data_IF_254899715941
#
_entry.id   IF_254899715941
#
_cell.length_a   1.000
_cell.length_b   1.000
_cell.length_c   1.000
_cell.angle_alpha   90.00
_cell.angle_beta   90.00
_cell.angle_gamma   90.00
#
_symmetry.space_group_name_H-M   'P 1'
#
loop_
_entity.id
_entity.type
_entity.pdbx_description
1 polymer ?
#
# COMPACT_ATOMS: atom_id res chain seq x y z
N UNK A 1 -1.34 -10.17 3.33
CA UNK A 1 -1.00 -10.41 4.99
C UNK A 1 -0.94 -11.61 5.57
N UNK A 2 -1.75 -12.82 5.05
CA UNK A 2 -1.22 -14.08 5.61
C UNK A 2 0.01 -14.92 5.04
N UNK A 3 0.43 -14.88 3.82
CA UNK A 3 2.07 -14.87 3.67
C UNK A 3 2.77 -14.16 4.51
N UNK A 4 2.38 -12.93 4.57
CA UNK A 4 3.63 -12.70 5.69
C UNK A 4 4.04 -13.15 6.58
N UNK A 5 2.74 -13.27 7.63
CA UNK A 5 2.53 -14.07 9.18
C UNK A 5 2.81 -15.71 8.92
N UNK A 6 3.13 -16.23 7.95
CA UNK A 6 3.27 -17.29 7.72
C UNK A 6 5.07 -16.87 7.89
N UNK A 7 5.81 -15.83 7.21
CA UNK A 7 7.04 -16.00 7.03
C UNK A 7 7.28 -14.82 7.73
N UNK A 8 6.62 -14.65 8.89
CA UNK A 8 6.54 -13.33 10.23
C UNK A 8 8.06 -12.91 10.04
N UNK A 9 9.25 -14.08 11.27
CA UNK A 9 10.40 -13.57 11.54
C UNK A 9 10.69 -13.09 10.28
N UNK A 10 10.95 -13.58 9.07
CA UNK A 10 11.51 -13.08 7.51
C UNK A 10 11.28 -11.90 7.34
N UNK A 11 9.89 -11.61 7.31
CA UNK A 11 9.41 -10.02 7.16
C UNK A 11 9.77 -9.07 8.14
N UNK A 12 9.61 -9.96 9.60
CA UNK A 12 9.97 -8.50 10.68
C UNK A 12 11.31 -8.43 10.36
N UNK A 13 12.27 -9.14 10.19
CA UNK A 13 13.85 -8.58 10.42
C UNK A 13 13.87 -7.45 8.80
N UNK A 14 13.44 -8.27 7.77
CA UNK A 14 13.26 -6.97 6.88
C UNK A 14 12.89 -5.49 6.96
N UNK A 15 11.74 -5.67 7.62
CA UNK A 15 11.16 -4.52 8.24
C UNK A 15 11.51 -3.85 9.11
N UNK A 16 12.34 -4.41 9.85
CA UNK A 16 13.05 -3.53 11.52
C UNK A 16 14.33 -3.49 11.46
N UNK A 17 14.91 -4.64 10.27
CA UNK A 17 16.82 -4.29 10.62
C UNK A 17 17.49 -4.21 9.53
N UNK A 18 17.03 -3.98 7.75
CA UNK A 18 17.50 -3.85 7.14
C UNK A 18 18.29 -2.36 6.71
N UNK A 19 18.12 -1.68 7.67
CA UNK A 19 18.73 -0.43 7.45
C UNK A 19 20.72 -0.52 6.45
N UNK A 20 20.65 -0.23 5.84
CA UNK A 20 22.19 0.05 5.10
C UNK A 20 22.27 -1.91 4.73
N UNK A 21 21.67 -1.97 3.76
CA UNK A 21 21.56 -3.30 3.37
C UNK A 21 20.99 -3.19 2.00
N UNK A 22 21.04 -4.44 1.37
CA UNK A 22 20.15 -4.42 -0.14
C UNK A 22 18.45 -4.61 0.29
N UNK A 23 18.49 -5.39 1.38
CA UNK A 23 16.99 -4.94 2.19
C UNK A 23 16.15 -3.89 2.16
N UNK A 24 16.97 -2.64 1.90
CA UNK A 24 16.47 -1.32 2.58
C UNK A 24 16.10 -0.79 1.19
N UNK A 25 15.60 -1.31 0.38
CA UNK A 25 15.28 -0.88 -0.94
C UNK A 25 13.64 -1.37 -0.91
N UNK A 26 13.48 -2.87 -0.29
CA UNK A 26 12.29 -3.77 -0.82
C UNK A 26 10.64 -3.14 -0.43
N UNK A 27 10.32 -1.98 0.61
CA UNK A 27 9.12 -0.94 0.41
C UNK A 27 9.20 0.14 -0.23
N UNK A 28 10.43 0.22 -0.50
CA UNK A 28 10.65 1.38 -1.74
C UNK A 28 10.21 0.74 -3.00
N UNK A 29 10.61 0.04 -3.45
CA UNK A 29 10.43 -1.10 -4.52
C UNK A 29 8.70 -1.25 -4.47
N UNK A 30 8.50 -2.04 -3.54
CA UNK A 30 7.04 -2.23 -3.68
C UNK A 30 6.01 -0.83 -3.75
N UNK A 31 6.74 0.00 -3.14
CA UNK A 31 5.68 1.33 -3.48
C UNK A 31 5.49 1.89 -5.21
N UNK A 32 6.98 1.63 -5.83
CA UNK A 32 6.87 2.03 -7.30
C UNK A 32 6.01 1.46 -7.84
N UNK A 33 6.00 -0.18 -7.57
CA UNK A 33 5.18 -0.85 -8.30
C UNK A 33 4.08 -0.54 -8.32
N UNK A 34 3.34 -0.13 -7.00
CA UNK A 34 2.15 0.36 -6.73
C UNK A 34 1.66 1.87 -7.19
N UNK A 35 2.70 2.90 -7.36
CA UNK A 35 2.81 3.72 -7.81
C UNK A 35 2.33 3.47 -9.87
N UNK A 36 3.32 3.35 -10.39
CA UNK A 36 2.85 2.13 -11.53
C UNK A 36 1.98 1.65 -11.68
N UNK A 37 0.87 0.58 -10.97
CA UNK A 37 -0.21 -0.01 -11.18
C UNK A 37 -1.27 1.01 -11.08
N UNK A 38 -1.14 2.06 -10.31
CA UNK A 38 -1.91 3.07 -10.07
C UNK A 38 -2.53 3.79 -11.36
N UNK A 39 -1.35 4.47 -12.18
CA UNK A 39 -1.58 4.32 -13.17
C UNK A 39 -1.37 4.31 -14.53
N UNK A 40 -1.52 3.02 -14.72
CA UNK A 40 -1.54 1.88 -15.35
C UNK A 40 -3.70 1.89 -15.01
N UNK A 41 -4.17 1.90 -13.66
CA UNK A 41 -5.34 1.99 -13.65
C UNK A 41 -6.13 3.12 -14.11
N UNK A 42 -5.49 4.12 -13.89
CA UNK A 42 -5.87 5.23 -14.34
C UNK A 42 -6.26 5.40 -15.35
N UNK A 43 -4.92 5.14 -16.34
CA UNK A 43 -5.22 5.17 -17.92
C UNK A 43 -6.13 4.17 -18.66
N UNK A 44 -6.60 3.20 -17.99
CA UNK A 44 -7.58 2.24 -18.16
C UNK A 44 -9.05 2.52 -18.24
N UNK A 45 -8.96 3.81 -17.25
CA UNK A 45 -9.89 4.17 -17.06
C UNK A 45 -10.92 5.25 -17.93
N UNK A 46 -9.49 5.91 -17.61
CA UNK A 46 -9.75 7.18 -19.40
C UNK A 46 -10.40 6.17 -20.47
N UNK A 47 -9.57 4.87 -20.60
CA UNK A 47 -9.77 4.48 -22.22
C UNK A 47 -11.09 3.75 -22.36
N UNK A 48 -11.70 3.74 -21.04
CA UNK A 48 -13.28 3.25 -21.24
C UNK A 48 -14.35 4.26 -21.05
N UNK A 49 -13.45 5.66 -20.82
CA UNK A 49 -14.70 7.17 -21.34
C UNK A 49 -14.93 7.50 -19.51
N UNK A 50 -14.17 6.96 -18.47
CA UNK A 50 -14.33 7.72 -17.21
C UNK A 50 -13.27 8.60 -16.77
N UNK A 51 -13.81 9.75 -16.50
CA UNK A 51 -13.09 10.81 -16.71
C UNK A 51 -12.51 10.68 -14.38
N UNK A 52 -11.39 10.92 -14.87
CA UNK A 52 -10.52 10.75 -13.71
C UNK A 52 -9.26 11.90 -13.57
N UNK A 53 -9.51 12.56 -12.12
CA UNK A 53 -8.77 13.20 -11.81
C UNK A 53 -7.41 13.36 -11.74
N UNK A 54 -6.62 13.98 -12.50
CA UNK A 54 -5.21 13.99 -12.14
C UNK A 54 -4.12 13.89 -10.82
N UNK A 55 -3.43 12.90 -10.35
CA UNK A 55 -2.57 13.08 -9.49
C UNK A 55 -1.12 13.11 -9.66
N UNK A 56 -0.50 13.81 -8.88
CA UNK A 56 0.57 14.62 -8.75
C UNK A 56 1.66 13.30 -8.72
N UNK A 57 2.36 12.62 -9.15
CA UNK A 57 3.52 11.42 -8.98
C UNK A 57 3.95 11.41 -7.66
N UNK A 58 4.45 12.53 -6.87
CA UNK A 58 4.69 13.04 -5.45
C UNK A 58 3.87 12.81 -4.41
N UNK A 59 2.69 12.73 -4.52
CA UNK A 59 1.58 12.65 -4.13
C UNK A 59 1.09 11.23 -3.92
N UNK A 60 1.03 10.69 -5.09
CA UNK A 60 0.55 8.92 -5.50
C UNK A 60 1.80 8.24 -4.96
N UNK A 61 3.30 8.72 -4.88
CA UNK A 61 4.19 8.26 -4.32
C UNK A 61 3.77 7.99 -2.45
N UNK A 62 3.57 9.44 -1.86
CA UNK A 62 3.04 9.04 -0.71
C UNK A 62 2.19 9.05 0.11
N UNK A 63 0.79 8.76 -0.90
CA UNK A 63 -0.27 7.92 -0.27
C UNK A 63 -0.08 6.39 -0.20
N UNK A 64 0.45 5.71 -1.41
CA UNK A 64 1.17 4.32 -1.45
C UNK A 64 1.99 4.04 -0.12
N UNK A 65 2.96 5.09 -0.05
CA UNK A 65 3.57 4.65 1.13
C UNK A 65 3.37 4.62 2.46
N UNK A 66 2.20 5.66 2.61
CA UNK A 66 1.67 5.49 3.45
C UNK A 66 0.33 4.40 4.07
N UNK A 67 0.04 4.13 2.84
CA UNK A 67 -0.89 2.75 2.88
C UNK A 67 0.04 1.49 3.00
N UNK A 68 1.45 1.46 2.99
CA UNK A 68 1.75 0.26 3.40
C UNK A 68 2.58 -0.03 4.15
N UNK A 69 3.37 1.49 5.15
CA UNK A 69 3.45 1.90 6.06
C UNK A 69 2.26 1.62 7.31
N UNK A 70 1.40 1.72 7.17
CA UNK A 70 -0.23 1.45 7.76
C UNK A 70 0.18 -0.13 8.04
N UNK A 71 0.41 -0.99 6.88
CA UNK A 71 0.27 -2.44 7.01
C UNK A 71 1.15 -3.38 7.84
N UNK A 72 2.07 -2.52 7.08
CA UNK A 72 3.47 -3.32 8.28
C UNK A 72 3.79 -2.75 9.48
N UNK A 73 2.96 -1.68 9.64
CA UNK A 73 2.89 -1.79 11.40
C UNK A 73 2.66 -2.84 11.74
N UNK A 74 1.39 -3.32 11.12
CA UNK A 74 0.88 -5.17 12.14
C UNK A 74 1.85 -5.65 11.98
N UNK A 75 3.44 -5.64 11.54
CA UNK A 75 4.10 -6.65 11.53
C UNK A 75 5.17 -5.95 12.75
N UNK A 76 5.95 -4.75 12.61
CA UNK A 76 6.43 -4.01 13.62
C UNK A 76 6.28 -4.07 14.68
N UNK A 77 4.91 -3.53 15.35
CA UNK A 77 4.19 -4.49 16.65
C UNK A 77 3.54 -5.32 17.05
N UNK A 78 4.14 -6.20 16.10
CA UNK A 78 3.44 -7.35 16.72
C UNK A 78 1.77 -8.11 17.05
N UNK A 79 1.46 -7.53 15.98
CA UNK A 79 -0.29 -7.54 16.42
C UNK A 79 -0.51 -8.94 16.18
N UNK A 80 -1.36 -9.36 16.97
CA UNK A 80 -1.48 -10.84 17.14
C UNK A 80 -2.37 -11.03 15.43
N UNK A 81 -2.40 -12.26 15.01
CA UNK A 81 -2.35 -12.99 13.75
C UNK A 81 -4.04 -12.89 13.62
N UNK A 82 -4.54 -13.06 15.12
CA UNK A 82 -6.15 -13.08 15.16
C UNK A 82 -6.93 -12.02 15.06
N UNK A 83 -6.04 -11.06 14.82
CA UNK A 83 -6.74 -9.34 14.79
C UNK A 83 -6.34 -8.81 13.26
N UNK A 84 -5.23 -9.15 12.53
CA UNK A 84 -4.60 -8.51 11.43
C UNK A 84 -5.90 -8.86 10.66
N UNK A 85 -6.50 -9.44 10.19
CA UNK A 85 -7.85 -9.78 9.11
C UNK A 85 -8.93 -8.32 9.03
N UNK A 86 -9.43 -7.98 10.81
CA UNK A 86 -10.02 -6.97 10.47
C UNK A 86 -9.49 -5.72 10.29
N UNK A 87 -7.74 -5.31 10.94
CA UNK A 87 -7.21 -4.65 10.89
C UNK A 87 -6.78 -4.21 9.30
N UNK A 88 -6.71 -5.21 8.44
CA UNK A 88 -6.55 -5.17 7.04
C UNK A 88 -7.57 -4.95 6.25
N UNK A 89 -9.14 -5.24 6.35
CA UNK A 89 -9.94 -5.02 5.90
C UNK A 89 -10.67 -3.69 6.21
N UNK A 90 -10.08 -2.87 7.42
CA UNK A 90 -10.54 -1.44 7.88
C UNK A 90 -9.46 -0.45 7.07
N UNK A 91 -8.22 -1.14 7.19
CA UNK A 91 -7.49 -0.38 5.93
C UNK A 91 -7.70 0.07 4.79
N UNK A 92 -7.96 -1.13 4.35
CA UNK A 92 -8.64 -1.44 2.60
C UNK A 92 -9.78 -0.27 2.72
N UNK A 93 -10.40 -0.43 3.54
CA UNK A 93 -12.15 0.53 3.58
C UNK A 93 -11.68 1.77 3.38
N UNK A 94 -10.51 2.12 4.43
CA UNK A 94 -9.84 3.70 4.56
C UNK A 94 -9.26 4.01 3.34
N UNK A 95 -8.36 3.57 2.75
CA UNK A 95 -8.00 3.63 1.75
C UNK A 95 -8.79 3.55 0.45
N UNK A 96 -9.56 2.55 0.29
CA UNK A 96 -10.05 2.34 -0.91
C UNK A 96 -11.13 3.89 -1.00
N UNK A 97 -11.79 4.45 0.00
CA UNK A 97 -12.51 5.29 -0.28
C UNK A 97 -11.73 6.73 -0.74
N UNK A 98 -10.68 6.96 -0.04
CA UNK A 98 -9.59 8.08 -0.14
C UNK A 98 -9.06 8.11 -2.03
N UNK A 99 -8.61 7.02 -2.20
CA UNK A 99 -8.27 6.47 -3.57
C UNK A 99 -9.83 7.09 -4.43
N UNK A 100 -10.65 6.69 -4.30
CA UNK A 100 -11.69 6.88 -5.21
C UNK A 100 -12.43 8.65 -4.90
N UNK A 101 -12.34 8.79 -3.71
CA UNK A 101 -11.92 10.50 -3.96
C UNK A 101 -11.29 11.20 -4.73
N UNK A 102 -9.84 10.94 -4.39
CA UNK A 102 -8.95 11.42 -5.14
C UNK A 102 -8.78 11.46 -6.63
N UNK A 103 -9.28 10.23 -7.24
CA UNK A 103 -9.58 10.14 -8.44
C UNK A 103 -11.07 10.87 -9.03
N UNK A 104 -11.69 11.11 -8.06
CA UNK A 104 -13.23 11.87 -8.73
C UNK A 104 -14.45 11.08 -8.62
N UNK A 105 -13.87 9.65 -8.24
CA UNK A 105 -15.22 8.44 -8.57
C UNK A 105 -16.35 9.07 -7.24
N UNK A 106 -16.99 9.71 -7.36
CA UNK A 106 -18.20 10.35 -6.16
C UNK A 106 -19.21 9.28 -6.64
N UNK A 107 -19.65 8.67 -5.35
CA UNK A 107 -20.52 7.88 -5.36
C UNK A 107 -21.24 7.30 -6.23
#
# INVERSE_FOLDING_TARGET
MDYMYDHYDAFKLILCCSEGTPYAHFIHNMVEVEVESTYKFMDQMRRIGKEINEIDPEMCHMLASGMFGSMFELIVHDMPREKVHEYVRQLREFYTAGWMKIFGFTD
#
